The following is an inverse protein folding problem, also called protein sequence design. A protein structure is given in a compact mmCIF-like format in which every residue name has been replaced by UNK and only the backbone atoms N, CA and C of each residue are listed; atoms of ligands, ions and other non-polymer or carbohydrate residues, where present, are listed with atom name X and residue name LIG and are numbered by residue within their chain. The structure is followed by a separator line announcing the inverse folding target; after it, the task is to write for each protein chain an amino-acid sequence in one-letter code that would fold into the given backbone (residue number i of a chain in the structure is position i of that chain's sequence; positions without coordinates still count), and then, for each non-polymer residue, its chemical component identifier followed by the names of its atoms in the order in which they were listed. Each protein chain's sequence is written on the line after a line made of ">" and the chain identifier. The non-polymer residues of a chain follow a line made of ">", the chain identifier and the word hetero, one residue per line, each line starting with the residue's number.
data_IF_938048537646
#
_entry.id   IF_938048537646
#
_cell.length_a   1.000
_cell.length_b   1.000
_cell.length_c   1.000
_cell.angle_alpha   90.00
_cell.angle_beta   90.00
_cell.angle_gamma   90.00
#
_symmetry.space_group_name_H-M   'P 1'
#
loop_
_entity.id
_entity.type
_entity.pdbx_description
1 polymer ?
#
# COMPACT_ATOMS: atom_id res chain seq x y z
N UNK A 1 12.74 31.03 3.47
CA UNK A 1 12.89 30.10 4.27
C UNK A 1 12.55 28.99 3.53
N UNK A 2 12.81 27.34 4.06
CA UNK A 2 13.15 25.79 3.34
C UNK A 2 11.49 25.72 2.84
N UNK A 3 11.39 25.45 1.85
CA UNK A 3 10.05 25.41 0.92
C UNK A 3 10.01 23.80 0.53
N UNK A 4 9.16 22.93 0.90
CA UNK A 4 9.00 21.41 0.73
C UNK A 4 7.44 21.20 -0.23
N UNK A 5 7.97 20.41 -1.04
CA UNK A 5 6.43 20.12 -1.74
C UNK A 5 5.92 18.88 -1.43
N UNK A 6 4.83 18.31 -1.08
CA UNK A 6 4.34 16.73 -0.38
C UNK A 6 3.26 16.49 -1.59
N UNK A 7 3.57 15.77 -2.47
CA UNK A 7 2.22 15.02 -3.19
C UNK A 7 2.21 13.70 -2.43
N UNK A 8 0.58 13.77 -2.36
CA UNK A 8 -0.48 12.69 -1.55
C UNK A 8 -0.83 11.69 -2.36
N UNK A 9 -0.59 10.71 -2.00
CA UNK A 9 -1.70 9.60 -3.03
C UNK A 9 -3.38 9.99 -3.05
N UNK A 10 -3.41 10.10 -2.00
CA UNK A 10 -4.95 10.01 -1.06
C UNK A 10 -5.52 11.33 -1.40
N UNK A 11 -7.22 11.50 -0.64
CA UNK A 11 -7.60 12.53 -0.28
C UNK A 11 -7.31 13.38 0.85
N UNK A 12 -7.55 14.55 0.60
CA UNK A 12 -7.21 15.68 1.96
C UNK A 12 -8.44 15.26 3.05
N UNK A 13 -7.78 15.52 3.77
CA UNK A 13 -8.63 15.48 5.39
C UNK A 13 -9.22 14.24 5.76
N UNK A 14 -8.77 13.14 5.25
CA UNK A 14 -9.02 11.51 5.24
C UNK A 14 -8.10 11.78 7.23
N UNK A 15 -9.51 11.73 7.99
CA UNK A 15 -9.18 11.55 9.68
C UNK A 15 -7.98 10.22 9.33
N UNK A 16 -7.86 9.54 8.92
CA UNK A 16 -7.03 8.49 9.30
C UNK A 16 -6.09 8.53 7.89
N UNK A 17 -5.55 9.78 7.59
CA UNK A 17 -3.86 9.61 6.71
C UNK A 17 -3.04 9.32 7.68
N UNK A 18 -2.20 8.62 8.44
CA UNK A 18 -1.28 8.21 9.54
C UNK A 18 -0.02 8.65 8.84
N UNK A 19 0.22 8.57 7.67
CA UNK A 19 1.32 9.10 7.22
C UNK A 19 1.43 10.20 7.37
N UNK A 20 0.87 11.16 6.39
CA UNK A 20 0.95 12.90 6.92
C UNK A 20 1.06 13.54 8.30
N UNK A 21 0.13 12.87 9.68
CA UNK A 21 -0.17 13.37 10.52
C UNK A 21 1.43 12.76 11.14
N UNK A 22 1.80 11.31 11.09
CA UNK A 22 3.46 10.98 11.42
C UNK A 22 4.29 11.88 10.75
N UNK A 23 3.87 12.30 9.47
CA UNK A 23 5.08 13.09 8.87
C UNK A 23 5.36 14.68 9.29
N UNK A 24 3.92 15.13 9.51
CA UNK A 24 4.26 16.44 10.15
C UNK A 24 4.71 16.30 11.60
N UNK A 25 4.60 15.00 11.97
CA UNK A 25 5.20 15.13 13.96
C UNK A 25 6.21 14.88 13.67
N UNK A 26 6.64 14.43 12.90
CA UNK A 26 8.44 14.00 12.63
C UNK A 26 9.06 15.18 12.59
N UNK A 27 8.36 15.99 11.16
CA UNK A 27 9.08 17.46 11.07
C UNK A 27 9.13 17.89 12.80
N UNK A 28 8.42 18.08 13.43
CA UNK A 28 8.20 19.43 14.23
C UNK A 28 8.84 18.59 15.56
N UNK A 29 8.90 17.38 15.80
CA UNK A 29 10.00 16.31 16.70
C UNK A 29 11.77 16.83 16.52
N UNK A 30 11.86 17.34 15.07
CA UNK A 30 12.85 18.03 14.90
C UNK A 30 13.32 19.37 14.85
N UNK A 31 12.36 19.90 15.17
CA UNK A 31 11.66 21.64 15.03
C UNK A 31 11.80 22.03 13.84
N UNK A 32 11.28 21.36 12.74
CA UNK A 32 10.76 21.83 11.62
C UNK A 32 9.21 22.43 11.46
N UNK A 33 8.59 23.42 11.73
CA UNK A 33 7.57 23.87 12.30
C UNK A 33 7.01 24.26 10.83
N UNK A 34 6.08 23.74 10.36
CA UNK A 34 5.37 24.34 8.98
C UNK A 34 4.75 25.64 9.84
N UNK A 35 4.97 26.87 8.57
CA UNK A 35 4.68 28.37 8.73
C UNK A 35 5.50 28.90 9.54
N UNK A 36 6.44 28.43 10.42
CA UNK A 36 7.70 29.17 10.73
C UNK A 36 9.32 29.31 10.74
N UNK A 37 9.25 27.58 10.60
CA UNK A 37 10.91 27.36 9.98
C UNK A 37 11.54 26.68 8.76
N UNK A 38 10.04 26.37 8.18
CA UNK A 38 9.63 25.44 6.67
C UNK A 38 8.21 26.00 6.10
N UNK A 39 7.52 25.97 5.21
CA UNK A 39 6.80 25.84 4.31
C UNK A 39 6.34 24.96 3.57
N UNK A 40 5.55 24.06 3.84
CA UNK A 40 5.05 22.81 3.49
C UNK A 40 3.63 23.18 2.22
N UNK A 41 3.95 22.74 0.98
CA UNK A 41 2.81 22.60 0.18
C UNK A 41 2.17 21.44 -0.36
N UNK A 42 1.31 21.17 -0.16
CA UNK A 42 0.47 19.40 -0.06
C UNK A 42 -0.39 19.76 -1.99
N UNK A 43 0.17 18.52 -2.12
CA UNK A 43 -1.15 17.96 -3.22
C UNK A 43 -1.45 16.90 -3.48
N UNK A 44 -2.71 16.62 -3.60
CA UNK A 44 -3.23 15.80 -3.45
C UNK A 44 -3.81 15.17 -4.59
N UNK A 45 -3.88 13.88 -4.94
CA UNK A 45 -3.96 12.63 -6.38
C UNK A 45 -5.84 12.24 -5.78
N UNK A 46 -6.21 12.28 -4.95
CA UNK A 46 -7.70 11.97 -4.56
C UNK A 46 -7.26 10.38 -5.27
N UNK A 47 -7.05 9.85 -4.99
CA UNK A 47 -6.44 8.56 -5.25
C UNK A 47 -6.52 7.90 -7.06
N UNK A 48 -6.22 9.10 -7.97
CA UNK A 48 -6.31 9.37 -9.21
C UNK A 48 -4.94 9.15 -10.01
N UNK A 49 -4.22 8.00 -10.39
CA UNK A 49 -2.67 7.95 -10.84
C UNK A 49 -2.33 8.71 -12.03
N UNK A 50 -3.41 9.00 -13.02
CA UNK A 50 -3.32 10.06 -14.22
C UNK A 50 -3.33 11.26 -13.39
N UNK A 51 -3.52 11.89 -12.93
CA UNK A 51 -3.14 13.02 -11.90
C UNK A 51 -1.48 13.47 -11.41
N UNK A 52 -1.18 12.01 -11.52
CA UNK A 52 0.63 12.24 -11.13
C UNK A 52 1.41 12.98 -11.74
N UNK A 53 1.36 12.75 -13.29
CA UNK A 53 2.04 13.59 -13.91
C UNK A 53 2.12 15.45 -13.86
N UNK A 54 0.80 15.64 -13.53
CA UNK A 54 0.58 16.82 -13.93
C UNK A 54 0.56 17.51 -12.47
N UNK A 55 0.72 16.87 -11.02
CA UNK A 55 1.20 17.39 -9.68
C UNK A 55 2.26 17.39 -9.69
N UNK A 56 3.38 16.28 -9.79
CA UNK A 56 4.66 16.40 -9.90
C UNK A 56 5.39 17.69 -11.14
N UNK A 57 4.59 17.95 -12.28
CA UNK A 57 5.27 19.06 -12.70
C UNK A 57 5.01 20.65 -12.03
N UNK A 58 3.38 20.56 -11.62
CA UNK A 58 3.03 21.36 -10.92
C UNK A 58 4.15 21.86 -9.71
N UNK A 59 4.71 21.15 -9.00
CA UNK A 59 5.65 21.07 -7.57
C UNK A 59 6.80 21.59 -8.44
N UNK A 60 6.99 20.98 -9.38
CA UNK A 60 8.75 21.30 -10.04
C UNK A 60 8.78 22.54 -10.31
N UNK A 61 7.51 23.63 -10.79
CA UNK A 61 7.24 24.47 -10.92
C UNK A 61 6.74 25.82 -9.97
N UNK A 62 6.87 25.10 -8.97
CA UNK A 62 6.93 25.83 -7.27
C UNK A 62 8.36 26.30 -6.88
N UNK A 63 9.17 27.59 -6.75
CA UNK A 63 10.43 26.95 -6.23
C UNK A 63 10.67 26.67 -4.92
N UNK A 64 10.62 25.42 -4.68
CA UNK A 64 11.18 24.39 -3.84
C UNK A 64 12.11 24.20 -3.32
N UNK A 65 12.90 23.76 -2.58
CA UNK A 65 13.40 23.02 -2.38
C UNK A 65 14.01 21.66 -2.13
N UNK A 66 12.65 20.94 -1.67
CA UNK A 66 12.58 19.56 -1.53
C UNK A 66 11.25 18.88 -2.12
N UNK A 67 11.11 17.78 -2.74
CA UNK A 67 9.71 17.18 -2.84
C UNK A 67 9.88 15.89 -1.96
N UNK A 68 8.35 15.26 -1.11
CA UNK A 68 8.04 14.49 -0.63
C UNK A 68 6.98 13.40 -1.67
N UNK A 69 7.05 12.55 -1.74
CA UNK A 69 6.23 11.65 -2.44
C UNK A 69 6.17 10.48 -1.90
N UNK A 70 4.54 10.02 -1.91
CA UNK A 70 4.18 8.59 -0.74
C UNK A 70 3.46 7.84 -2.04
N UNK A 71 4.55 6.97 -2.94
CA UNK A 71 3.79 6.66 -4.45
C UNK A 71 5.54 6.27 -5.47
N UNK A 72 5.49 5.04 -5.60
CA UNK A 72 6.68 4.80 -6.14
C UNK A 72 5.62 5.34 -7.97
N UNK A 73 4.59 5.27 -8.37
CA UNK A 73 4.26 5.82 -9.51
C UNK A 73 4.06 7.12 -9.84
N UNK A 74 4.18 7.66 -9.13
CA UNK A 74 4.29 9.14 -8.67
C UNK A 74 5.46 9.62 -8.89
N UNK A 75 6.50 8.73 -8.23
CA UNK A 75 8.18 8.67 -8.28
C UNK A 75 8.47 9.15 -9.58
N UNK A 76 8.08 8.19 -10.43
CA UNK A 76 8.48 7.88 -11.85
C UNK A 76 7.62 9.19 -12.62
N UNK A 77 6.52 9.84 -12.40
CA UNK A 77 6.60 10.62 -12.65
C UNK A 77 7.07 11.88 -12.18
N UNK A 78 7.41 12.13 -11.11
CA UNK A 78 8.44 13.51 -10.35
C UNK A 78 10.08 13.20 -11.33
N UNK A 79 10.20 11.85 -11.80
CA UNK A 79 12.18 11.35 -12.48
C UNK A 79 11.18 12.27 -13.78
N UNK A 80 10.62 11.82 -14.33
CA UNK A 80 10.76 12.72 -15.90
C UNK A 80 10.55 14.09 -16.05
N UNK A 81 9.98 14.72 -14.79
CA UNK A 81 9.74 15.94 -15.32
C UNK A 81 10.66 16.86 -14.27
N UNK A 82 11.77 15.72 -13.10
CA UNK A 82 13.17 16.71 -13.03
C UNK A 82 14.04 15.55 -12.34
N UNK A 83 15.36 16.68 -12.86
CA UNK A 83 16.58 15.61 -12.73
C UNK A 83 17.70 16.43 -11.39
N UNK A 84 17.05 17.64 -10.68
CA UNK A 84 17.99 18.30 -10.07
C UNK A 84 17.24 18.59 -8.76
N UNK A 85 15.80 18.82 -8.99
CA UNK A 85 15.43 19.10 -7.13
C UNK A 85 15.09 17.78 -6.69
N UNK A 86 15.74 17.86 -5.53
CA UNK A 86 15.88 16.91 -4.41
C UNK A 86 14.05 15.99 -4.08
N UNK A 87 14.23 14.95 -4.04
CA UNK A 87 12.99 13.87 -4.22
C UNK A 87 13.41 12.90 -2.70
N UNK A 88 12.39 12.80 -2.17
CA UNK A 88 12.52 11.91 -1.08
C UNK A 88 10.58 11.36 -0.85
N UNK A 89 11.34 9.92 -1.54
CA UNK A 89 10.23 8.98 -1.65
C UNK A 89 9.87 8.25 -0.15
N UNK A 90 8.24 7.88 0.32
CA UNK A 90 8.21 7.09 1.45
C UNK A 90 7.42 5.99 1.14
N UNK A 91 7.66 5.53 0.32
CA UNK A 91 7.21 4.37 -0.40
C UNK A 91 7.12 4.34 -1.91
N UNK A 92 8.51 3.69 -2.20
CA UNK A 92 9.12 3.55 -3.44
C UNK A 92 8.77 2.20 -4.20
N UNK A 93 7.53 1.47 -4.09
CA UNK A 93 7.02 0.41 -4.47
C UNK A 93 7.60 -0.91 -4.82
N UNK A 94 8.20 -0.80 -3.67
CA UNK A 94 8.54 -2.08 -3.05
C UNK A 94 10.18 -2.38 -3.75
N UNK A 95 10.18 -2.56 -5.13
CA UNK A 95 11.65 -2.40 -6.04
C UNK A 95 12.10 -1.47 -6.37
N UNK A 96 12.32 -0.43 -6.15
CA UNK A 96 12.92 0.81 -6.76
C UNK A 96 14.26 0.74 -7.73
N UNK A 97 14.59 -0.34 -7.28
CA UNK A 97 15.79 -0.64 -8.64
C UNK A 97 15.20 -1.39 -9.83
N UNK A 98 14.75 -2.27 -9.25
CA UNK A 98 14.02 -2.62 -10.57
C UNK A 98 13.05 -2.34 -11.00
N UNK A 99 12.57 -1.26 -11.18
CA UNK A 99 11.51 -0.19 -11.30
C UNK A 99 12.05 0.74 -12.06
N UNK A 100 13.87 0.97 -12.26
CA UNK A 100 14.14 1.73 -12.90
C UNK A 100 14.36 3.14 -12.05
N UNK A 101 13.29 3.57 -10.92
CA UNK A 101 13.67 4.71 -9.85
C UNK A 101 15.21 4.84 -9.92
N UNK A 102 15.90 3.96 -9.30
CA UNK A 102 17.14 4.38 -8.39
C UNK A 102 18.24 3.72 -9.09
N UNK A 103 19.37 3.64 -9.54
CA UNK A 103 20.27 2.72 -9.83
C UNK A 103 20.88 1.36 -8.95
N UNK A 104 20.92 1.69 -7.71
CA UNK A 104 20.74 1.14 -6.60
C UNK A 104 20.85 1.26 -5.31
N UNK A 105 20.15 0.88 -4.17
CA UNK A 105 19.86 0.77 -2.83
C UNK A 105 20.87 1.89 -2.21
N UNK A 106 22.49 1.38 -2.54
CA UNK A 106 22.91 2.08 -1.53
C UNK A 106 23.76 3.40 -2.02
N UNK A 107 23.49 3.36 -4.01
CA UNK A 107 23.74 4.89 -3.94
C UNK A 107 22.60 4.58 -5.30
N UNK A 108 21.86 5.73 -4.89
CA UNK A 108 20.65 6.18 -6.02
C UNK A 108 20.77 6.52 -7.11
N UNK A 109 21.95 7.53 -7.60
CA UNK A 109 22.64 7.57 -8.83
C UNK A 109 21.94 8.74 -9.40
N UNK A 110 21.35 9.75 -8.56
CA UNK A 110 20.20 10.81 -9.15
C UNK A 110 19.75 11.48 -8.04
N UNK A 111 18.39 12.57 -8.39
CA UNK A 111 18.00 13.23 -7.33
C UNK A 111 17.42 12.77 -6.58
N UNK A 112 16.37 11.52 -6.80
CA UNK A 112 15.87 10.38 -5.68
C UNK A 112 16.24 9.59 -4.66
N UNK A 113 16.05 9.74 -3.53
CA UNK A 113 16.35 9.02 -2.58
C UNK A 113 14.73 8.77 -1.84
N UNK A 114 14.88 7.71 -0.72
CA UNK A 114 13.66 7.56 0.21
C UNK A 114 13.85 6.31 0.86
N UNK A 115 13.08 5.67 1.16
CA UNK A 115 12.45 4.58 1.84
C UNK A 115 11.82 3.55 1.44
N UNK A 116 11.80 2.54 1.10
CA UNK A 116 11.24 1.46 0.32
C UNK A 116 11.20 -0.05 1.36
N UNK A 117 9.52 -0.27 1.54
CA UNK A 117 9.52 -1.62 2.06
C UNK A 117 9.83 -2.61 1.14
N UNK A 118 10.61 -3.23 0.57
CA UNK A 118 11.21 -4.49 0.36
C UNK A 118 10.48 -5.29 1.07
N UNK A 119 9.72 -6.26 0.65
CA UNK A 119 8.97 -7.47 0.52
C UNK A 119 9.71 -8.14 -0.26
N UNK A 120 10.30 -9.44 0.32
CA UNK A 120 11.74 -9.99 -0.83
C UNK A 120 10.59 -11.42 -0.63
N UNK A 121 11.18 -12.80 -1.02
CA UNK A 121 11.57 -13.90 -0.80
C UNK A 121 11.12 -14.46 0.56
N UNK A 122 11.87 -14.16 1.74
CA UNK A 122 11.77 -14.44 2.76
C UNK A 122 10.77 -13.72 3.73
N UNK A 123 10.40 -12.58 2.97
CA UNK A 123 8.97 -11.85 3.95
C UNK A 123 8.05 -12.53 3.55
N UNK A 124 8.15 -12.97 2.10
CA UNK A 124 6.83 -13.49 1.65
C UNK A 124 6.23 -14.74 2.16
N UNK A 125 7.18 -15.74 2.22
CA UNK A 125 8.17 -17.21 3.38
C UNK A 125 7.41 -16.95 4.40
N UNK A 126 7.42 -16.21 5.37
CA UNK A 126 6.95 -15.91 6.18
C UNK A 126 5.61 -15.56 6.76
N UNK A 127 4.85 -15.03 5.74
CA UNK A 127 3.17 -15.81 5.85
C UNK A 127 2.87 -16.80 6.06
N UNK A 128 3.57 -17.66 4.83
CA UNK A 128 3.09 -19.16 4.80
C UNK A 128 2.85 -19.74 5.89
N UNK A 129 4.66 -19.42 6.94
CA UNK A 129 4.89 -20.37 7.94
C UNK A 129 3.98 -19.76 8.76
N UNK A 130 3.73 -18.59 9.68
CA UNK A 130 2.90 -17.85 10.52
C UNK A 130 1.18 -18.56 10.18
N UNK A 131 1.03 -18.45 8.95
CA UNK A 131 -0.44 -19.54 8.60
C UNK A 131 -0.42 -20.54 9.44
N UNK A 132 0.65 -21.71 9.01
CA UNK A 132 0.71 -22.65 9.57
C UNK A 132 1.02 -22.75 10.48
N UNK A 133 1.70 -22.03 11.56
CA UNK A 133 1.92 -21.77 12.72
C UNK A 133 0.34 -21.89 14.00
N UNK A 134 0.35 -20.62 13.27
CA UNK A 134 -1.47 -20.88 13.62
C UNK A 134 -2.56 -21.18 13.59
N UNK A 135 -2.53 -21.70 12.06
CA UNK A 135 -3.71 -22.90 11.83
C UNK A 135 -2.88 -24.43 11.45
N UNK A 136 -2.31 -24.77 12.20
CA UNK A 136 -1.72 -26.43 11.83
C UNK A 136 -2.01 -27.53 10.68
N UNK A 137 -3.65 -27.37 10.89
CA UNK A 137 -4.38 -28.52 9.87
C UNK A 137 -5.05 -27.82 8.60
N UNK A 138 -4.44 -26.38 8.29
CA UNK A 138 -4.75 -26.49 6.51
C UNK A 138 -3.22 -26.88 6.05
N UNK A 139 -4.11 -27.28 4.68
CA UNK A 139 -4.07 -27.79 3.39
C UNK A 139 -4.24 -27.16 2.11
N UNK A 140 -4.19 -25.83 2.00
CA UNK A 140 -4.88 -24.76 1.40
C UNK A 140 -4.62 -23.14 1.69
N UNK A 141 -3.60 -22.33 0.80
CA UNK A 141 -3.77 -21.27 1.04
C UNK A 141 -4.30 -20.58 -0.68
N UNK A 142 -5.11 -19.52 0.25
CA UNK A 142 -5.56 -18.61 -1.01
C UNK A 142 -4.82 -16.94 -0.96
N UNK A 143 -4.43 -16.71 -1.93
CA UNK A 143 -3.42 -15.70 -2.17
C UNK A 143 -4.42 -14.48 -2.88
N UNK A 144 -5.06 -13.99 -2.33
CA UNK A 144 -6.03 -13.12 -3.09
C UNK A 144 -5.09 -11.34 -3.32
N UNK A 145 -5.10 -10.73 -4.07
CA UNK A 145 -4.27 -9.54 -4.47
C UNK A 145 -5.12 -8.82 -5.78
N UNK A 146 -4.22 -7.70 -5.88
CA UNK A 146 -5.11 -6.94 -7.06
C UNK A 146 -3.84 -7.14 -8.03
N UNK A 147 -4.70 -7.73 -9.42
CA UNK A 147 -4.11 -8.15 -10.77
C UNK A 147 -3.33 -7.29 -11.59
N UNK A 148 -3.60 -6.00 -11.00
CA UNK A 148 -2.95 -4.58 -11.78
C UNK A 148 -1.65 -4.35 -11.21
N UNK A 149 -1.76 -4.83 -9.56
CA UNK A 149 -0.58 -4.55 -8.88
C UNK A 149 0.84 -5.61 -9.44
N UNK A 150 1.57 -4.77 -10.25
CA UNK A 150 3.38 -5.35 -10.59
C UNK A 150 3.62 -6.52 -9.06
N UNK A 151 3.76 -5.80 -8.13
CA UNK A 151 4.46 -5.92 -6.81
C UNK A 151 3.52 -6.75 -6.41
N UNK A 152 1.98 -6.99 -6.27
CA UNK A 152 1.67 -8.17 -6.10
C UNK A 152 1.83 -9.49 -6.61
N UNK A 153 1.87 -9.44 -8.08
CA UNK A 153 1.73 -10.26 -8.80
C UNK A 153 3.31 -10.84 -8.36
N UNK A 154 4.49 -10.13 -8.55
CA UNK A 154 5.98 -10.65 -8.31
C UNK A 154 6.25 -11.59 -6.92
N UNK A 155 5.28 -11.62 -6.22
CA UNK A 155 5.04 -12.27 -5.12
C UNK A 155 4.67 -13.64 -5.30
N UNK A 156 3.86 -14.13 -6.34
CA UNK A 156 3.47 -15.18 -6.15
C UNK A 156 4.56 -16.86 -6.80
N UNK A 157 5.56 -16.16 -7.41
CA UNK A 157 6.39 -17.68 -7.35
C UNK A 157 7.04 -17.75 -5.93
N UNK A 158 7.53 -17.15 -5.75
CA UNK A 158 8.20 -17.36 -3.99
C UNK A 158 7.11 -17.31 -2.87
N UNK A 159 6.02 -16.91 -3.27
CA UNK A 159 5.03 -17.43 -1.94
C UNK A 159 4.43 -18.91 -2.49
N UNK A 160 4.73 -19.56 -3.60
CA UNK A 160 4.59 -20.54 -4.47
C UNK A 160 5.78 -21.77 -3.67
N UNK A 161 6.77 -21.25 -4.02
CA UNK A 161 7.63 -22.27 -3.23
C UNK A 161 7.62 -22.57 -1.71
N UNK A 162 7.41 -21.14 -1.00
CA UNK A 162 7.24 -21.22 0.42
C UNK A 162 6.06 -22.42 0.62
N UNK A 163 5.00 -22.23 0.24
CA UNK A 163 3.88 -22.97 0.52
C UNK A 163 3.67 -24.60 0.05
N UNK A 164 4.94 -24.85 -1.07
CA UNK A 164 5.09 -26.36 -1.43
C UNK A 164 6.05 -26.80 -0.35
N UNK A 165 6.99 -25.77 0.57
CA UNK A 165 8.05 -26.54 1.10
C UNK A 165 7.25 -26.79 2.69
N UNK A 166 6.11 -25.76 2.76
CA UNK A 166 4.87 -26.59 4.26
C UNK A 166 3.76 -27.43 3.90
N UNK A 167 3.96 -28.08 2.63
CA UNK A 167 2.93 -29.06 1.89
C UNK A 167 1.98 -28.33 1.73
N UNK A 168 1.45 -27.01 1.35
CA UNK A 168 0.25 -26.55 1.71
C UNK A 168 0.07 -26.37 0.00
N UNK A 169 -0.77 -26.03 -0.71
CA UNK A 169 -1.80 -26.11 -2.16
C UNK A 169 -1.72 -24.52 -2.19
N UNK A 170 -1.34 -23.50 -2.71
CA UNK A 170 -1.50 -22.29 -3.28
C UNK A 170 -2.81 -22.06 -4.64
N UNK A 171 -3.69 -21.15 -4.18
CA UNK A 171 -4.52 -21.00 -4.58
C UNK A 171 -4.20 -19.12 -4.90
N UNK A 172 -4.20 -19.32 -6.58
CA UNK A 172 -3.83 -17.97 -7.28
C UNK A 172 -5.29 -17.30 -7.12
N UNK A 173 -5.43 -16.34 -6.13
CA UNK A 173 -6.68 -15.43 -6.36
C UNK A 173 -6.77 -14.12 -7.07
N UNK A 174 -6.42 -13.71 -8.04
CA UNK A 174 -6.63 -12.14 -8.81
C UNK A 174 -7.92 -11.33 -8.53
N UNK A 175 -8.06 -10.86 -8.11
CA UNK A 175 -9.01 -9.45 -7.80
C UNK A 175 -9.16 -8.23 -8.91
N UNK A 176 -9.69 -7.69 -9.55
CA UNK A 176 -9.75 -6.28 -10.48
C UNK A 176 -10.67 -5.57 -9.64
N UNK A 177 -11.67 -5.85 -9.21
CA UNK A 177 -12.98 -5.21 -8.89
C UNK A 177 -13.38 -5.88 -7.39
N UNK A 178 -13.58 -4.74 -6.54
CA UNK A 178 -14.05 -5.37 -4.96
C UNK A 178 -15.41 -5.97 -4.98
N UNK A 179 -16.37 -5.93 -6.09
CA UNK A 179 -17.50 -6.48 -6.28
C UNK A 179 -16.79 -8.19 -6.62
N UNK A 180 -15.68 -8.37 -6.83
CA UNK A 180 -16.13 -10.05 -7.42
C UNK A 180 -15.47 -10.71 -6.38
N UNK A 181 -15.02 -9.58 -5.56
CA UNK A 181 -14.00 -10.48 -3.78
C UNK A 181 -14.96 -11.81 -3.47
N UNK A 182 -16.53 -12.03 -3.12
CA UNK A 182 -17.37 -13.42 -3.13
C UNK A 182 -16.94 -14.16 -3.95
N UNK A 183 -17.33 -13.77 -5.28
CA UNK A 183 -16.85 -14.80 -6.17
C UNK A 183 -15.40 -15.88 -6.36
N UNK A 184 -14.44 -14.61 -6.16
CA UNK A 184 -12.69 -15.17 -5.92
C UNK A 184 -12.56 -15.99 -4.87
N UNK A 185 -13.42 -16.41 -3.69
CA UNK A 185 -13.16 -16.89 -2.35
C UNK A 185 -13.96 -18.00 -2.75
N UNK A 186 -14.90 -18.17 -3.25
CA UNK A 186 -15.62 -19.41 -3.71
C UNK A 186 -15.10 -20.93 -3.46
N UNK A 187 -13.36 -20.88 -4.14
CA UNK A 187 -12.77 -21.76 -4.00
C UNK A 187 -12.07 -22.16 -2.91
N UNK A 188 -12.42 -21.84 -1.69
CA UNK A 188 -11.62 -21.75 -0.41
C UNK A 188 -13.28 -22.37 0.28
N UNK A 189 -14.25 -21.64 -0.20
CA UNK A 189 -15.53 -22.30 0.87
C UNK A 189 -16.00 -23.66 0.46
N UNK A 190 -15.56 -24.60 -0.42
CA UNK A 190 -16.32 -25.96 -0.18
C UNK A 190 -15.33 -26.22 0.97
N UNK A 191 -16.32 -27.96 0.93
CA UNK A 191 -15.86 -28.80 1.50
C UNK A 191 -14.31 -29.65 1.75
N UNK A 192 -13.43 -28.57 0.60
CA UNK A 192 -12.40 -29.89 0.83
C UNK A 192 -11.51 -29.06 1.33
N UNK A 193 -10.57 -29.31 2.82
CA UNK A 193 -9.38 -29.44 3.56
C UNK A 193 -10.09 -28.02 4.11
N UNK A 194 -8.87 -27.69 5.15
CA UNK A 194 -8.86 -26.43 6.06
C UNK A 194 -8.07 -25.57 5.04
N UNK A 195 -8.51 -24.38 4.85
CA UNK A 195 -8.06 -23.28 4.12
C UNK A 195 -7.33 -22.17 5.30
N UNK A 196 -6.42 -21.15 4.77
CA UNK A 196 -6.03 -20.11 5.04
C UNK A 196 -5.98 -19.50 3.90
N UNK A 197 -5.69 -17.61 4.10
CA UNK A 197 -6.02 -17.05 3.52
C UNK A 197 -4.79 -15.88 3.86
N UNK A 198 -4.43 -15.60 2.66
CA UNK A 198 -3.41 -14.37 2.33
C UNK A 198 -4.01 -12.91 1.63
N UNK A 199 -4.33 -11.94 2.31
CA UNK A 199 -4.69 -10.25 1.41
C UNK A 199 -3.65 -9.72 1.47
N UNK A 200 -3.40 -9.34 0.01
CA UNK A 200 -2.16 -8.25 -0.44
C UNK A 200 -3.14 -6.98 -0.30
N UNK A 201 -3.01 -6.02 0.47
CA UNK A 201 -4.56 -4.73 0.44
C UNK A 201 -3.32 -3.67 -0.58
N UNK A 202 -4.35 -3.32 -1.66
CA UNK A 202 -3.65 -2.13 -2.26
C UNK A 202 -4.76 -0.70 -1.27
N UNK A 203 -3.37 -0.31 -1.18
CA UNK A 203 -2.95 1.28 0.15
C UNK A 203 -4.72 1.80 -0.75
N UNK A 204 -5.13 2.14 -1.61
CA UNK A 204 -5.84 2.30 -2.46
C UNK A 204 -7.91 1.70 -2.02
N UNK A 205 -7.69 0.27 -1.79
CA UNK A 205 -9.32 -0.36 -1.96
C UNK A 205 -9.58 -0.76 -0.83
N UNK A 206 -9.09 -0.55 0.16
CA UNK A 206 -9.21 -0.53 1.53
C UNK A 206 -10.40 0.43 2.13
N UNK A 207 -10.23 1.03 1.70
CA UNK A 207 -10.70 2.38 2.30
C UNK A 207 -12.11 2.40 2.20
N UNK A 208 -12.97 1.77 0.94
CA UNK A 208 -14.16 1.50 0.71
C UNK A 208 -15.09 0.13 1.37
N UNK A 209 -14.55 -1.04 1.27
CA UNK A 209 -15.10 -2.24 2.34
C UNK A 209 -15.09 -1.77 3.76
N UNK A 210 -14.32 -1.21 4.34
CA UNK A 210 -14.02 -1.20 6.04
C UNK A 210 -15.74 -0.51 6.72
N UNK A 211 -16.20 -0.27 5.78
CA UNK A 211 -17.67 1.02 6.09
C UNK A 211 -18.72 -0.35 6.09
N UNK A 212 -18.57 -0.92 5.05
CA UNK A 212 -19.75 -2.40 4.86
C UNK A 212 -19.80 -3.76 5.88
N UNK A 213 -18.42 -3.41 6.57
CA UNK A 213 -18.39 -4.82 7.60
C UNK A 213 -18.67 -3.98 8.94
N UNK A 214 -18.73 -2.27 9.24
CA UNK A 214 -19.55 -2.20 10.31
C UNK A 214 -20.79 -1.84 10.09
N UNK A 215 -21.22 -1.70 9.33
CA UNK A 215 -22.91 -1.73 8.85
C UNK A 215 -23.64 -2.81 9.32
N UNK A 216 -23.26 -4.16 9.08
CA UNK A 216 -23.03 -5.52 9.03
C UNK A 216 -23.22 -5.79 10.03
N UNK A 217 -22.52 -5.36 11.39
CA UNK A 217 -21.96 -5.70 12.68
C UNK A 217 -23.30 -4.98 13.20
N UNK A 218 -23.27 -4.02 13.55
CA UNK A 218 -24.73 -3.16 13.80
C UNK A 218 -26.17 -3.57 13.60
N UNK A 219 -26.14 -4.14 12.28
CA UNK A 219 -27.30 -4.45 11.83
C UNK A 219 -27.57 -5.81 12.64
N UNK A 220 -26.15 -6.83 12.57
CA UNK A 220 -26.89 -8.23 13.51
C UNK A 220 -26.47 -7.65 15.25
N UNK A 221 -26.47 -7.05 15.54
CA UNK A 221 -26.56 -6.35 16.80
C UNK A 221 -28.10 -6.14 17.32
N UNK A 222 -28.52 -5.40 16.29
CA UNK A 222 -29.78 -4.58 16.56
C UNK A 222 -31.42 -5.86 16.48
N UNK A 223 -30.71 -7.03 15.35
CA UNK A 223 -31.66 -7.87 15.35
C UNK A 223 -31.10 -8.94 16.51
N UNK A 224 -30.74 -8.95 17.45
CA UNK A 224 -30.54 -9.93 18.76
C UNK A 224 -31.13 -9.64 20.12
N UNK A 225 -31.28 -8.10 19.88
CA UNK A 225 -31.99 -7.46 21.24
C UNK A 225 -33.51 -7.45 20.42
N UNK A 226 -34.24 -7.73 20.01
CA UNK A 226 -35.07 -7.94 19.62
C UNK A 226 -36.51 -9.10 19.75
N UNK A 227 -35.31 -10.31 19.85
CA UNK A 227 -35.72 -11.46 19.88
C UNK A 227 -35.70 -12.15 21.46
N UNK A 228 -35.70 -11.17 22.65
CA UNK A 228 -35.98 -11.37 23.99
C UNK A 228 -36.83 -10.45 24.93
N UNK A 229 -38.10 -10.10 23.44
CA UNK A 229 -39.35 -9.27 24.65
C UNK A 229 -40.29 -9.78 23.55
N UNK A 230 -40.68 -10.81 24.21
CA UNK A 230 -42.02 -11.49 23.60
C UNK A 230 -41.39 -12.72 24.00
#
# INVERSE_FOLDING_TARGET
>A
MPRIGVLVPAEPESPNEPNVAAFRRGLRDLGYIDGQTIAVEYQWAHGKAERYSALAAELVRLDLDLIVIDSGVALLAAKNVTQTLPVVGVGMGGDPVGTGLVVSLARPGGNITGVTGIIDAGFVAKWAELLKEAAPRISRVGYVYDSSSLVSRRRLPDLRIATRALSLKLLDLPVQDANRIDSVLTPLSGKEGSNGLIVVPRRASFARGAGSCHARDAARRRGRDESRLL
#
